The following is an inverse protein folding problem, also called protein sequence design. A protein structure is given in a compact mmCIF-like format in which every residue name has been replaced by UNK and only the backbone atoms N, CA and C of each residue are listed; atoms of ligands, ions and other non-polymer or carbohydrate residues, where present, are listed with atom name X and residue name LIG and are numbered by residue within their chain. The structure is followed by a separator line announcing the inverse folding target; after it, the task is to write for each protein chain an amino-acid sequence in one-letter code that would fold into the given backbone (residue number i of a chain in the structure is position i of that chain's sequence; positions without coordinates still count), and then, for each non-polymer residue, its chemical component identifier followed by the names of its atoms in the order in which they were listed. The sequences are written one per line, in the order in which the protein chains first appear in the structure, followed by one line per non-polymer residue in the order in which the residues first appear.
data_IF_500017719915
#
_entry.id   IF_500017719915
#
_cell.length_a   1.000
_cell.length_b   1.000
_cell.length_c   1.000
_cell.angle_alpha   90.00
_cell.angle_beta   90.00
_cell.angle_gamma   90.00
#
_symmetry.space_group_name_H-M   'P 1'
#
loop_
_entity.id
_entity.type
_entity.pdbx_description
1 polymer ?
#
# COMPACT_ATOMS: atom_id res chain seq x y z
N UNK A 1 12.26 -5.03 -5.54
CA UNK A 1 13.22 -3.75 -6.13
C UNK A 1 12.26 -2.63 -6.39
N UNK A 2 11.50 -2.45 -7.31
CA UNK A 2 10.49 -1.09 -7.36
C UNK A 2 9.86 -0.62 -5.87
N UNK A 3 9.08 -1.72 -5.34
CA UNK A 3 8.41 -1.84 -3.79
C UNK A 3 9.05 -0.83 -2.85
N UNK A 4 10.31 -1.05 -2.79
CA UNK A 4 11.14 -0.26 -1.75
C UNK A 4 11.33 0.88 -2.21
N UNK A 5 11.96 1.22 -3.52
CA UNK A 5 11.98 2.22 -4.07
C UNK A 5 10.90 3.50 -3.66
N UNK A 6 9.49 2.87 -4.16
CA UNK A 6 8.50 3.25 -4.24
C UNK A 6 8.11 4.04 -2.57
N UNK A 7 8.54 3.09 -1.55
CA UNK A 7 8.07 3.27 -0.19
C UNK A 7 9.35 4.50 0.75
N UNK A 8 10.27 4.02 0.30
CA UNK A 8 11.54 4.59 1.09
C UNK A 8 12.40 5.63 0.21
N UNK A 9 12.09 5.72 -0.97
CA UNK A 9 13.00 6.53 -2.53
C UNK A 9 12.60 8.03 -2.17
N UNK A 10 13.56 9.31 -2.86
CA UNK A 10 13.41 10.61 -2.05
C UNK A 10 13.20 11.04 -3.36
N UNK A 11 12.52 12.46 -3.96
CA UNK A 11 12.76 13.55 -5.09
C UNK A 11 12.05 12.53 -6.20
N UNK A 12 11.81 12.03 -7.64
CA UNK A 12 11.16 11.40 -8.07
C UNK A 12 11.24 10.07 -8.00
N UNK A 13 12.09 9.42 -7.63
CA UNK A 13 12.38 7.88 -7.18
C UNK A 13 10.90 7.16 -6.86
N UNK A 14 10.37 7.66 -5.87
CA UNK A 14 9.26 6.96 -5.96
C UNK A 14 8.09 7.06 -6.74
N UNK A 15 8.36 8.13 -7.31
CA UNK A 15 7.30 8.38 -8.87
C UNK A 15 7.47 7.85 -10.30
N UNK A 16 8.61 7.41 -10.07
CA UNK A 16 9.18 6.11 -10.98
C UNK A 16 8.81 4.83 -10.78
N UNK A 17 9.21 4.55 -9.68
CA UNK A 17 9.02 2.80 -9.34
C UNK A 17 7.59 2.86 -9.58
N UNK A 18 6.52 3.81 -8.93
CA UNK A 18 5.37 3.71 -9.25
C UNK A 18 4.59 3.57 -10.55
N UNK A 19 5.11 4.27 -11.24
CA UNK A 19 4.90 3.99 -12.81
C UNK A 19 4.88 2.90 -13.75
N UNK A 20 6.32 2.21 -13.29
CA UNK A 20 6.95 1.15 -13.52
C UNK A 20 6.13 0.06 -12.99
N UNK A 21 5.48 -0.39 -11.49
CA UNK A 21 4.69 -1.33 -11.22
C UNK A 21 3.53 -1.07 -11.65
N UNK A 22 2.58 0.34 -11.63
CA UNK A 22 1.78 0.39 -12.37
C UNK A 22 1.26 -0.33 -14.11
N UNK A 23 2.38 0.11 -15.00
CA UNK A 23 2.60 -0.72 -16.01
C UNK A 23 2.88 -1.80 -16.55
N UNK A 24 3.78 -3.10 -15.49
CA UNK A 24 3.89 -4.64 -15.17
C UNK A 24 2.14 -5.01 -14.93
N UNK A 25 1.28 -4.16 -14.27
CA UNK A 25 0.40 -5.30 -13.93
C UNK A 25 -0.28 -4.17 -15.12
N UNK A 26 -0.61 -3.86 -15.62
CA UNK A 26 -1.52 -3.30 -16.69
C UNK A 26 -1.01 -4.43 -17.85
N UNK A 27 0.17 -4.75 -18.11
CA UNK A 27 0.54 -5.46 -19.43
C UNK A 27 0.47 -6.59 -19.02
N UNK A 28 1.11 -7.49 -17.82
CA UNK A 28 1.40 -8.75 -17.39
C UNK A 28 0.38 -8.93 -16.84
N UNK A 29 -1.30 -8.72 -16.66
CA UNK A 29 -1.96 -8.88 -15.96
C UNK A 29 -2.04 -9.67 -14.59
N UNK A 30 -3.39 -10.73 -13.93
CA UNK A 30 -3.00 -11.25 -13.06
C UNK A 30 -1.98 -11.64 -12.18
N UNK A 31 -1.30 -12.08 -13.08
CA UNK A 31 -0.14 -12.49 -12.11
C UNK A 31 0.71 -11.87 -11.26
N UNK A 32 0.83 -10.57 -11.84
CA UNK A 32 1.52 -9.53 -11.25
C UNK A 32 0.64 -8.42 -10.47
N UNK A 33 -0.83 -8.50 -11.03
CA UNK A 33 -1.60 -7.69 -9.81
C UNK A 33 -1.22 -8.10 -8.55
N UNK A 34 -1.96 -9.09 -8.42
CA UNK A 34 -2.11 -9.94 -6.91
C UNK A 34 -0.77 -9.31 -5.97
N UNK A 35 0.45 -9.46 -6.73
CA UNK A 35 1.63 -9.77 -5.64
C UNK A 35 2.08 -8.10 -4.95
N UNK A 36 1.23 -6.98 -6.57
CA UNK A 36 1.65 -6.00 -6.29
C UNK A 36 0.56 -4.97 -5.71
N UNK A 37 -0.44 -5.39 -5.64
CA UNK A 37 -1.63 -5.01 -4.38
C UNK A 37 -1.24 -5.29 -3.00
N UNK A 38 -0.73 -6.49 -2.80
CA UNK A 38 -0.52 -6.80 -1.30
C UNK A 38 0.81 -6.37 -0.71
N UNK A 39 1.73 -6.53 -2.03
CA UNK A 39 3.47 -5.42 -1.89
C UNK A 39 3.27 -3.93 -1.17
N UNK A 40 2.27 -3.04 -1.93
CA UNK A 40 1.93 -1.59 -2.09
C UNK A 40 1.19 -1.61 -1.16
N UNK A 41 -0.27 -2.25 -0.29
CA UNK A 41 -0.17 -2.25 0.81
C UNK A 41 0.48 -2.55 2.45
N UNK A 42 1.47 -3.72 2.20
CA UNK A 42 2.50 -3.53 3.44
C UNK A 42 3.34 -2.16 3.57
N UNK A 43 3.14 -2.11 2.41
CA UNK A 43 4.70 -1.40 2.24
C UNK A 43 4.12 0.13 2.88
N UNK A 44 2.61 0.01 2.81
CA UNK A 44 1.98 1.89 3.03
C UNK A 44 1.98 1.66 4.52
N UNK A 45 1.46 0.59 5.41
CA UNK A 45 1.53 0.37 6.20
C UNK A 45 2.62 0.57 7.32
N UNK A 46 3.39 -0.14 6.81
CA UNK A 46 5.08 0.55 7.75
C UNK A 46 5.43 1.85 7.39
N UNK A 47 4.98 2.31 6.27
CA UNK A 47 4.97 3.82 6.23
C UNK A 47 4.22 5.01 7.42
N UNK A 48 3.29 4.66 7.90
CA UNK A 48 2.01 5.07 7.84
C UNK A 48 2.36 4.48 9.97
N UNK A 49 3.23 3.95 10.30
CA UNK A 49 3.50 3.38 11.95
C UNK A 49 3.86 4.83 12.89
N UNK A 50 4.59 5.98 11.93
CA UNK A 50 5.50 6.61 12.70
C UNK A 50 5.26 7.91 11.42
N UNK A 51 4.07 8.84 11.92
CA UNK A 51 3.31 10.24 11.52
C UNK A 51 4.40 11.15 12.04
N UNK A 52 4.81 11.67 11.05
CA UNK A 52 5.35 13.27 11.27
C UNK A 52 5.21 13.72 9.98
N UNK A 53 5.16 15.61 10.65
CA UNK A 53 4.79 16.44 9.61
C UNK A 53 5.35 16.57 8.32
N UNK A 54 6.72 15.93 8.41
CA UNK A 54 7.58 16.10 7.30
C UNK A 54 7.42 15.02 6.67
N UNK A 55 6.83 13.87 7.28
CA UNK A 55 6.15 12.59 6.50
C UNK A 55 5.03 12.43 5.47
N UNK A 56 4.18 13.62 5.89
CA UNK A 56 2.86 13.32 5.96
C UNK A 56 2.47 13.68 4.91
N UNK A 57 3.11 14.58 3.77
CA UNK A 57 3.22 14.78 2.04
C UNK A 57 3.66 13.22 1.30
N UNK A 58 4.66 12.62 1.92
CA UNK A 58 4.91 11.56 1.41
C UNK A 58 3.98 10.72 1.96
N UNK A 59 3.32 10.07 3.10
CA UNK A 59 2.16 9.72 2.90
C UNK A 59 1.05 9.69 2.08
N UNK A 60 0.76 10.52 2.06
CA UNK A 60 -0.42 11.40 1.20
C UNK A 60 -0.40 11.09 -0.52
N UNK A 61 1.04 11.49 -0.72
CA UNK A 61 1.65 10.67 -2.36
C UNK A 61 1.29 8.81 -2.38
N UNK A 62 2.02 8.41 -1.07
CA UNK A 62 1.87 6.87 -0.88
C UNK A 62 0.46 6.53 -1.08
N UNK A 63 -0.64 7.08 -0.54
CA UNK A 63 -2.25 6.99 -1.07
C UNK A 63 -2.73 6.84 -1.94
N UNK A 64 -2.10 8.23 -2.22
CA UNK A 64 -2.96 8.30 -3.81
C UNK A 64 -2.48 7.35 -4.85
N UNK A 65 -1.08 6.57 -4.98
CA UNK A 65 -0.75 5.71 -5.83
C UNK A 65 -1.26 4.46 -5.50
N UNK A 66 -1.83 4.31 -4.24
CA UNK A 66 -2.22 3.26 -3.76
C UNK A 66 -4.10 3.10 -4.38
N UNK A 67 -4.43 3.97 -4.58
CA UNK A 67 -5.74 4.12 -5.47
C UNK A 67 -5.60 4.10 -6.67
N UNK A 68 -4.83 4.76 -7.06
CA UNK A 68 -4.84 4.05 -8.59
C UNK A 68 -4.07 3.38 -9.31
N UNK A 69 -3.24 2.54 -8.15
CA UNK A 69 -3.06 0.73 -8.23
C UNK A 69 -4.19 0.19 -8.02
N UNK A 70 -5.39 0.13 -6.92
CA UNK A 70 -6.18 -0.63 -6.83
C UNK A 70 -7.68 -0.45 -8.07
N UNK A 71 -7.74 0.98 -8.58
CA UNK A 71 -8.62 1.44 -9.80
C UNK A 71 -7.79 0.39 -11.05
N UNK A 72 -6.65 -0.48 -11.02
CA UNK A 72 -6.57 -1.19 -12.52
C UNK A 72 -7.15 -2.22 -12.22
N UNK A 73 -7.23 -2.94 -11.42
CA UNK A 73 -8.76 -4.70 -11.23
C UNK A 73 -9.44 -4.11 -10.39
N UNK A 74 -10.53 -3.75 -10.26
CA UNK A 74 -11.03 -3.91 -9.48
C UNK A 74 -11.82 -5.19 -8.62
N UNK A 75 -11.95 -6.20 -9.01
CA UNK A 75 -12.60 -7.69 -8.27
C UNK A 75 -10.99 -8.04 -7.51
N UNK A 76 -10.24 -7.98 -8.12
CA UNK A 76 -8.96 -8.36 -7.16
C UNK A 76 -8.76 -7.09 -5.89
N UNK A 77 -8.38 -6.26 -6.71
CA UNK A 77 -8.68 -5.28 -5.20
C UNK A 77 -9.64 -4.98 -4.23
N UNK A 78 -10.92 -5.46 -4.67
CA UNK A 78 -11.92 -6.02 -3.31
C UNK A 78 -11.47 -7.27 -2.65
N UNK A 79 -11.38 -8.23 -3.13
CA UNK A 79 -10.64 -9.17 -2.23
C UNK A 79 -9.45 -9.02 -1.50
N UNK A 80 -8.28 -8.34 -1.92
CA UNK A 80 -7.36 -7.81 -0.72
C UNK A 80 -7.86 -6.82 -0.05
N UNK A 81 -8.65 -5.89 -0.10
CA UNK A 81 -9.67 -5.20 0.70
C UNK A 81 -10.29 -5.31 1.53
N UNK A 82 -10.88 -6.62 1.39
CA UNK A 82 -11.55 -7.16 2.94
C UNK A 82 -10.81 -8.11 3.49
N UNK A 83 -9.88 -8.94 3.15
CA UNK A 83 -8.56 -9.16 3.93
C UNK A 83 -7.90 -8.35 5.24
N UNK A 84 -7.94 -7.00 4.26
CA UNK A 84 -6.81 -5.99 4.67
C UNK A 84 -7.68 -5.44 6.08
N UNK A 85 -9.26 -5.17 5.51
CA UNK A 85 -9.93 -4.66 6.86
C UNK A 85 -10.21 -5.47 8.08
N UNK A 86 -10.31 -6.81 7.65
CA UNK A 86 -10.71 -7.99 8.66
C UNK A 86 -9.04 -7.74 9.65
N UNK A 87 -8.15 -7.41 9.23
CA UNK A 87 -6.69 -7.60 9.71
C UNK A 87 -6.26 -6.21 10.36
N UNK A 88 -7.40 -5.07 10.21
CA UNK A 88 -7.52 -4.06 10.60
C UNK A 88 -8.18 -4.36 12.02
N UNK A 89 -9.20 -4.81 11.85
CA UNK A 89 -10.56 -5.20 12.42
C UNK A 89 -9.86 -6.03 14.21
N UNK A 90 -8.60 -6.92 13.68
CA UNK A 90 -8.34 -7.92 14.68
C UNK A 90 -7.11 -7.02 15.53
N UNK A 91 -6.50 -6.14 14.54
CA UNK A 91 -5.29 -5.20 15.33
C UNK A 91 -6.19 -4.53 16.24
N UNK A 92 -6.73 -3.83 16.29
CA UNK A 92 -7.66 -2.60 16.78
C UNK A 92 -8.88 -3.77 18.06
N UNK A 93 -9.25 -4.95 17.83
CA UNK A 93 -9.57 -6.03 18.71
C UNK A 93 -8.42 -5.89 20.22
N UNK A 94 -7.37 -6.10 19.50
CA UNK A 94 -5.85 -6.63 20.22
C UNK A 94 -5.74 -5.22 21.53
N UNK A 95 -5.66 -4.43 20.15
CA UNK A 95 -4.72 -3.04 21.50
C UNK A 95 -5.81 -2.74 22.15
N UNK A 96 -6.97 -2.56 21.89
CA UNK A 96 -8.10 -2.25 23.13
C UNK A 96 -7.98 -3.48 24.17
N UNK A 97 -8.14 -4.84 23.83
CA UNK A 97 -8.39 -5.94 25.24
C UNK A 97 -6.74 -5.12 26.00
N UNK A 98 -5.59 -5.33 25.25
CA UNK A 98 -4.06 -5.28 25.75
C UNK A 98 -4.17 -3.59 26.87
N UNK A 99 -5.29 -2.60 26.36
CA UNK A 99 -4.99 -1.14 27.17
C UNK A 99 -6.19 -1.69 28.34
N UNK A 100 -6.47 -2.88 28.08
CA UNK A 100 -7.70 -3.19 29.27
C UNK A 100 -7.17 -4.10 31.10
N UNK A 101 -6.29 -4.14 30.99
CA UNK A 101 -4.81 -4.93 31.61
C UNK A 101 -3.70 -4.08 32.34
#
# INVERSE_FOLDING_TARGET
VSLHFWGTGKGALPVVSFLLMRDCCIRLGSDCIDPCLKGIYKAYVVNCQFVTPSKLQHIEFLGSCIIELYGVDLPSAYQHAFVFIRQLGMILRDAITVQTK
#
